data_IF_750983884796
#
_entry.id   IF_750983884796
#
_cell.length_a   1.000
_cell.length_b   1.000
_cell.length_c   1.000
_cell.angle_alpha   90.00
_cell.angle_beta   90.00
_cell.angle_gamma   90.00
#
_symmetry.space_group_name_H-M   'P 1'
#
loop_
_entity.id
_entity.type
_entity.pdbx_description
1 polymer ?
#
# COMPACT_ATOMS: atom_id res chain seq x y z
N UNK A 1 -8.37 17.11 7.11
CA UNK A 1 -7.41 17.39 8.30
C UNK A 1 -6.87 18.50 7.92
N UNK A 2 -6.23 19.43 8.96
CA UNK A 2 -5.23 20.38 8.50
C UNK A 2 -3.75 19.89 8.76
N UNK A 3 -2.73 19.65 8.19
CA UNK A 3 -1.21 19.86 8.33
C UNK A 3 -0.99 21.13 9.30
N UNK A 4 0.25 20.94 10.25
CA UNK A 4 1.32 22.04 10.62
C UNK A 4 1.75 22.93 10.75
N UNK A 5 1.64 22.76 8.83
CA UNK A 5 2.33 24.26 8.33
C UNK A 5 1.26 24.76 7.67
N UNK A 6 -0.06 24.60 7.90
CA UNK A 6 -1.52 24.95 7.75
C UNK A 6 -2.29 24.88 6.46
N UNK A 7 -1.85 23.74 5.81
CA UNK A 7 -2.62 23.08 4.38
C UNK A 7 -3.69 22.41 4.90
N UNK A 8 -4.63 22.27 4.12
CA UNK A 8 -5.79 21.52 4.22
C UNK A 8 -5.52 20.72 3.19
N UNK A 9 -5.52 18.85 4.05
CA UNK A 9 -5.36 17.50 3.29
C UNK A 9 -6.50 17.04 3.12
N UNK A 10 -7.29 16.53 1.82
CA UNK A 10 -8.01 15.85 2.06
C UNK A 10 -8.15 14.10 1.82
N UNK A 11 -8.99 13.88 2.93
CA UNK A 11 -8.61 12.09 3.24
C UNK A 11 -10.26 11.20 2.14
N UNK A 12 -9.80 10.55 1.69
CA UNK A 12 -10.83 9.91 1.09
C UNK A 12 -10.81 8.45 1.13
N UNK A 13 -11.62 7.94 1.85
CA UNK A 13 -11.71 6.09 2.30
C UNK A 13 -12.59 5.78 1.24
N UNK A 14 -12.34 4.19 0.06
CA UNK A 14 -12.66 4.04 -0.80
C UNK A 14 -13.38 3.26 -0.13
N UNK A 15 -14.67 2.78 -0.16
CA UNK A 15 -15.74 1.80 0.13
C UNK A 15 -14.89 0.42 -0.36
N UNK A 16 -14.78 -0.57 0.51
CA UNK A 16 -14.15 -1.79 0.12
C UNK A 16 -15.06 -3.05 0.59
N UNK A 17 -15.04 -4.05 -0.48
CA UNK A 17 -15.65 -5.16 -0.17
C UNK A 17 -15.34 -6.00 0.35
N UNK A 18 -15.81 -7.48 0.71
CA UNK A 18 -15.34 -8.07 1.28
C UNK A 18 -14.26 -9.25 0.47
N UNK A 19 -14.68 -8.87 -0.81
CA UNK A 19 -13.38 -10.12 -1.32
C UNK A 19 -11.94 -9.17 -0.93
N UNK A 20 -10.87 -9.35 -0.50
CA UNK A 20 -9.67 -8.74 -0.36
C UNK A 20 -9.07 -8.82 -2.08
N UNK A 21 -8.36 -8.01 -1.67
CA UNK A 21 -7.41 -6.58 -2.68
C UNK A 21 -8.13 -5.91 -3.78
N UNK A 22 -9.93 -6.28 -3.99
CA UNK A 22 -10.34 -6.13 -4.95
C UNK A 22 -10.54 -4.53 -5.09
N UNK A 23 -10.36 -3.50 -4.08
CA UNK A 23 -10.49 -2.47 -3.80
C UNK A 23 -9.34 -1.29 -4.43
N UNK A 24 -7.85 -2.27 -5.12
CA UNK A 24 -6.90 -2.03 -4.97
C UNK A 24 -6.76 -0.85 -6.65
N UNK A 25 -7.40 -2.03 -7.39
CA UNK A 25 -7.51 -1.23 -9.20
C UNK A 25 -8.43 0.10 -8.84
N UNK A 26 -9.74 0.14 -7.86
CA UNK A 26 -10.56 1.34 -7.80
C UNK A 26 -10.22 2.25 -7.15
N UNK A 27 -8.93 1.97 -6.15
CA UNK A 27 -8.39 3.31 -5.58
C UNK A 27 -7.52 3.74 -6.86
N UNK A 28 -6.54 2.98 -7.49
CA UNK A 28 -6.01 3.34 -8.56
C UNK A 28 -6.40 4.03 -9.36
N UNK A 29 -7.58 3.93 -10.24
CA UNK A 29 -8.08 4.38 -11.16
C UNK A 29 -9.10 5.60 -10.45
N UNK A 30 -9.58 5.64 -9.49
CA UNK A 30 -9.72 7.30 -8.80
C UNK A 30 -9.18 7.74 -8.39
N UNK A 31 -7.87 8.04 -8.35
CA UNK A 31 -6.71 8.40 -8.05
C UNK A 31 -6.15 9.23 -9.30
N UNK A 32 -6.26 8.10 -10.40
CA UNK A 32 -6.29 8.57 -11.94
C UNK A 32 -6.83 9.85 -11.98
N UNK A 33 -8.39 9.30 -12.40
CA UNK A 33 -9.28 10.25 -12.99
C UNK A 33 -9.60 11.64 -12.23
N UNK A 34 -9.05 11.61 -10.28
CA UNK A 34 -9.36 12.96 -9.77
C UNK A 34 -7.57 13.97 -9.83
N UNK A 35 -6.35 12.81 -10.15
CA UNK A 35 -5.33 13.95 -10.94
C UNK A 35 -5.80 14.45 -12.23
N UNK A 36 -6.75 13.76 -13.29
CA UNK A 36 -6.44 14.04 -14.35
C UNK A 36 -7.83 15.39 -14.52
N UNK A 37 -8.71 15.16 -13.29
CA UNK A 37 -9.78 16.52 -13.72
C UNK A 37 -9.41 17.25 -12.63
N UNK A 38 -9.04 17.49 -11.81
CA UNK A 38 -8.70 17.87 -10.58
C UNK A 38 -7.64 18.63 -10.39
N UNK A 39 -6.49 18.55 -11.09
CA UNK A 39 -4.68 18.76 -10.77
C UNK A 39 -4.10 18.77 -12.31
N UNK A 40 -4.98 18.67 -13.22
CA UNK A 40 -4.27 18.40 -14.67
C UNK A 40 -3.30 17.53 -14.80
N UNK A 41 -3.37 16.61 -14.27
CA UNK A 41 -2.58 15.02 -14.12
C UNK A 41 -1.69 15.36 -13.42
N UNK A 42 -1.10 16.48 -12.18
CA UNK A 42 0.00 16.62 -11.22
C UNK A 42 -0.11 15.85 -10.36
N UNK A 43 0.07 14.40 -10.54
CA UNK A 43 0.39 13.26 -9.40
C UNK A 43 1.16 13.65 -7.92
N UNK A 44 1.62 14.71 -8.25
CA UNK A 44 2.52 15.28 -6.44
C UNK A 44 0.59 15.85 -5.79
N UNK A 45 -0.54 15.96 -6.60
CA UNK A 45 -1.34 16.23 -5.92
C UNK A 45 -2.09 15.30 -4.76
N UNK A 46 -2.17 13.78 -5.14
CA UNK A 46 -2.41 12.93 -5.56
C UNK A 46 -1.37 11.62 -4.58
N UNK A 47 -1.91 11.13 -3.29
CA UNK A 47 -1.14 10.24 -2.76
C UNK A 47 -2.23 9.03 -2.10
N UNK A 48 -2.30 7.69 -3.57
CA UNK A 48 -2.75 6.49 -3.17
C UNK A 48 -2.33 6.02 -2.17
N UNK A 49 -2.79 5.60 -0.89
CA UNK A 49 -2.38 4.46 -0.52
C UNK A 49 -3.50 3.28 0.32
N UNK A 50 -2.63 2.06 -0.42
CA UNK A 50 -3.48 0.83 -0.35
C UNK A 50 -2.80 0.00 1.11
N UNK A 51 -4.24 -0.38 1.83
CA UNK A 51 -3.77 -1.16 3.45
C UNK A 51 -4.11 -2.61 3.20
N UNK A 52 -3.33 -3.36 3.25
CA UNK A 52 -3.22 -5.16 2.72
C UNK A 52 -2.88 -5.73 4.64
N UNK A 53 -3.47 -6.99 4.43
CA UNK A 53 -2.70 -7.92 5.02
C UNK A 53 -1.89 -8.83 4.60
N UNK A 54 -0.82 -8.88 5.62
CA UNK A 54 0.54 -10.19 4.41
C UNK A 54 -0.31 -11.65 3.84
N UNK A 55 -1.71 -11.92 4.29
CA UNK A 55 -1.73 -13.30 3.59
C UNK A 55 -2.79 -12.59 2.29
N UNK A 56 -3.26 -11.69 2.17
CA UNK A 56 -4.13 -11.58 1.19
C UNK A 56 -2.57 -10.63 0.15
N UNK A 57 -2.18 -9.96 0.55
CA UNK A 57 -0.75 -9.05 -0.47
C UNK A 57 -0.61 -10.43 -1.50
N UNK A 58 0.19 -11.24 -0.63
CA UNK A 58 0.80 -12.20 -0.81
C UNK A 58 -0.08 -13.49 -1.84
N UNK A 59 -1.24 -13.79 -1.47
CA UNK A 59 -1.87 -14.36 -2.03
C UNK A 59 -2.79 -13.84 -3.88
N UNK A 60 -3.43 -13.26 -3.86
CA UNK A 60 -4.56 -12.74 -4.23
C UNK A 60 -4.00 -12.16 -5.43
N UNK A 61 -4.00 -12.63 -6.85
CA UNK A 61 -3.43 -11.98 -8.07
C UNK A 61 -3.72 -11.00 -8.63
N UNK A 62 -4.68 -10.67 -8.03
CA UNK A 62 -5.03 -9.24 -8.62
C UNK A 62 -4.11 -7.90 -7.94
N UNK A 63 -3.51 -7.79 -6.68
CA UNK A 63 -2.60 -7.35 -6.49
C UNK A 63 -1.24 -7.49 -7.46
N UNK A 64 -0.70 -8.69 -8.07
CA UNK A 64 0.30 -8.86 -9.59
C UNK A 64 0.01 -7.66 -10.63
N UNK A 65 -1.32 -7.91 -10.94
CA UNK A 65 -1.82 -6.97 -12.24
C UNK A 65 -1.86 -5.62 -11.76
N UNK A 66 -2.37 -4.67 -10.85
CA UNK A 66 -2.27 -3.85 -10.17
C UNK A 66 -0.88 -3.28 -10.11
N UNK A 67 0.58 -4.31 -9.70
CA UNK A 67 1.69 -3.58 -9.98
C UNK A 67 2.24 -3.69 -11.27
N UNK A 68 1.66 -4.88 -12.25
CA UNK A 68 2.07 -4.52 -13.47
C UNK A 68 1.89 -3.46 -14.69
N UNK A 69 0.56 -2.76 -14.36
CA UNK A 69 -0.20 -2.06 -14.36
C UNK A 69 1.18 -0.55 -13.87
N UNK A 70 0.86 -0.30 -13.21
CA UNK A 70 1.86 0.81 -12.33
C UNK A 70 2.13 1.87 -13.30
N UNK A 71 3.14 1.20 -14.39
CA UNK A 71 4.73 1.96 -15.01
C UNK A 71 3.80 2.18 -16.17
N UNK A 72 2.64 1.75 -16.46
CA UNK A 72 2.03 2.03 -18.27
C UNK A 72 1.34 3.32 -18.36
N UNK A 73 1.86 3.89 -18.93
CA UNK A 73 0.93 5.71 -19.51
C UNK A 73 -0.56 5.57 -19.05
N UNK A 74 -1.14 4.23 -19.38
CA UNK A 74 -2.98 4.98 -19.43
C UNK A 74 -3.07 4.24 -17.79
N UNK A 75 -2.39 3.86 -17.36
CA UNK A 75 -2.88 3.48 -16.08
C UNK A 75 -1.65 4.25 -14.53
N UNK A 76 -0.92 4.75 -14.55
CA UNK A 76 0.29 5.47 -14.18
C UNK A 76 -0.03 6.88 -13.67
N UNK A 77 0.07 6.82 -11.66
CA UNK A 77 -0.34 7.38 -11.30
C UNK A 77 0.79 8.34 -10.32
N UNK A 78 1.92 8.01 -10.54
CA UNK A 78 3.11 8.69 -9.78
C UNK A 78 3.36 7.83 -8.54
N UNK A 79 3.11 6.35 -8.78
CA UNK A 79 3.56 5.70 -7.58
C UNK A 79 2.04 5.82 -6.28
N UNK A 80 2.23 4.59 -5.77
CA UNK A 80 1.29 4.02 -4.50
C UNK A 80 2.21 3.74 -3.04
N UNK A 81 1.48 4.09 -1.95
CA UNK A 81 2.13 3.46 -0.69
C UNK A 81 1.19 2.00 -0.19
N UNK A 82 1.93 0.98 -0.26
CA UNK A 82 1.31 -0.15 0.13
C UNK A 82 1.68 -0.20 1.22
N UNK A 83 0.84 -0.47 2.42
CA UNK A 83 1.23 -0.19 3.86
C UNK A 83 0.63 -1.86 4.07
N UNK A 84 1.51 -3.11 4.36
CA UNK A 84 1.51 -4.05 4.61
C UNK A 84 1.24 -4.28 6.37
N UNK A 85 0.29 -4.41 6.76
CA UNK A 85 0.41 -4.80 8.28
C UNK A 85 0.55 -6.60 8.48
N UNK A 86 1.03 -6.72 8.39
CA UNK A 86 2.14 -8.14 8.37
C UNK A 86 1.88 -8.79 10.31
N UNK A 87 0.61 -9.22 10.28
CA UNK A 87 0.04 -9.83 11.75
C UNK A 87 0.61 -11.38 11.46
N UNK A 88 1.64 -11.80 10.71
CA UNK A 88 2.06 -13.12 10.55
C UNK A 88 0.96 -14.30 10.48
N UNK A 89 0.01 -14.42 9.97
CA UNK A 89 -1.20 -15.27 10.06
C UNK A 89 -2.53 -15.13 9.18
N UNK A 90 -2.41 -15.90 8.22
CA UNK A 90 -3.75 -15.44 7.32
C UNK A 90 -5.13 -16.84 7.45
N UNK A 91 -6.24 -15.94 8.46
CA UNK A 91 -7.21 -16.46 9.19
C UNK A 91 -6.71 -17.36 10.17
N UNK A 92 -6.54 -18.64 9.99
CA UNK A 92 -5.82 -19.66 10.77
C UNK A 92 -4.16 -20.11 10.15
N UNK A 93 -3.72 -19.84 9.58
CA UNK A 93 -2.84 -20.21 8.44
C UNK A 93 -1.44 -19.44 8.99
N UNK A 94 -0.50 -20.32 9.75
CA UNK A 94 0.74 -19.26 9.94
C UNK A 94 1.60 -19.07 8.77
N UNK A 95 2.63 -17.89 8.53
CA UNK A 95 3.07 -17.79 7.78
C UNK A 95 4.08 -18.54 6.86
N UNK A 96 4.59 -18.99 7.80
CA UNK A 96 5.62 -20.16 7.05
C UNK A 96 4.72 -21.68 6.32
N UNK A 97 3.19 -21.66 6.87
CA UNK A 97 2.30 -22.72 5.63
C UNK A 97 1.85 -21.98 4.30
N UNK A 98 1.99 -20.34 4.27
CA UNK A 98 0.90 -19.87 3.60
C UNK A 98 1.41 -19.11 2.51
N UNK A 99 2.97 -19.21 2.54
CA UNK A 99 3.67 -19.11 1.17
C UNK A 99 5.25 -19.54 1.50
N UNK A 100 5.66 -19.75 -0.06
CA UNK A 100 7.07 -20.10 -0.08
C UNK A 100 8.09 -19.12 -0.18
N UNK A 101 7.37 -17.49 -0.62
CA UNK A 101 8.45 -16.91 -0.18
C UNK A 101 8.84 -16.08 1.58
N UNK A 102 9.96 -15.97 1.62
CA UNK A 102 10.17 -15.18 2.96
C UNK A 102 9.42 -14.46 3.49
N UNK A 103 9.04 -13.46 2.88
CA UNK A 103 8.74 -11.44 2.65
C UNK A 103 7.68 -11.92 2.06
N UNK A 104 6.11 -11.47 2.56
CA UNK A 104 4.82 -10.84 2.10
C UNK A 104 5.10 -10.11 0.89
N UNK A 105 5.85 -9.37 0.79
CA UNK A 105 6.55 -8.14 0.01
C UNK A 105 7.56 -8.39 -0.84
N UNK A 106 7.51 -9.76 -1.29
CA UNK A 106 8.33 -10.49 -2.95
C UNK A 106 8.09 -9.52 -4.04
N UNK A 107 6.52 -9.69 -4.02
CA UNK A 107 6.21 -9.54 -5.01
C UNK A 107 6.55 -7.65 -5.50
N UNK A 108 7.21 -7.16 -4.77
CA UNK A 108 7.82 -5.61 -5.16
C UNK A 108 9.05 -5.85 -5.82
N UNK A 109 9.40 -6.94 -5.79
CA UNK A 109 10.71 -6.92 -6.91
C UNK A 109 10.41 -7.06 -8.05
N UNK A 110 9.09 -7.43 -8.56
CA UNK A 110 8.73 -7.69 -10.10
C UNK A 110 8.52 -6.06 -10.63
N UNK A 111 8.53 -5.21 -9.93
CA UNK A 111 8.57 -3.49 -9.92
C UNK A 111 9.63 -2.92 -10.00
N UNK A 112 10.59 -3.59 -9.34
CA UNK A 112 11.67 -3.01 -8.48
C UNK A 112 11.71 -1.77 -7.53
N UNK A 113 9.85 -1.69 -6.98
CA UNK A 113 9.72 -1.18 -5.52
C UNK A 113 10.70 -1.19 -4.73
N UNK A 114 10.84 -0.19 -3.90
CA UNK A 114 11.88 -0.28 -2.26
C UNK A 114 10.86 -0.66 -1.26
N UNK A 115 11.24 -1.79 -0.52
CA UNK A 115 10.50 -2.35 0.73
C UNK A 115 10.90 -2.19 1.84
N UNK A 116 10.67 -1.32 2.55
CA UNK A 116 10.87 -0.56 4.13
C UNK A 116 10.09 -1.96 5.45
N UNK A 117 11.00 -2.52 5.72
CA UNK A 117 10.80 -3.26 7.12
C UNK A 117 10.53 -2.54 8.01
N UNK A 118 9.88 -2.66 9.27
CA UNK A 118 9.50 -1.74 10.28
C UNK A 118 8.49 -2.57 11.24
N UNK A 119 9.07 -2.71 12.65
CA UNK A 119 8.56 -3.34 13.85
C UNK A 119 7.33 -2.78 14.00
N UNK A 120 6.23 -3.09 14.29
CA UNK A 120 4.87 -2.17 14.56
C UNK A 120 4.70 -2.15 16.18
N UNK A 121 5.45 -2.82 16.92
CA UNK A 121 6.02 -2.32 18.18
C UNK A 121 6.42 -1.04 18.35
N UNK A 122 7.07 -0.54 17.53
CA UNK A 122 7.92 0.90 17.35
C UNK A 122 7.15 2.06 16.51
N UNK A 123 6.22 2.78 17.34
CA UNK A 123 5.54 3.66 16.68
C UNK A 123 6.14 4.63 15.92
N UNK A 124 7.33 4.82 16.42
CA UNK A 124 8.49 6.00 16.18
C UNK A 124 9.41 5.84 15.18
N UNK A 125 9.45 4.62 15.15
CA UNK A 125 10.12 3.53 13.82
C UNK A 125 9.19 3.94 12.30
N UNK A 126 7.59 3.82 12.78
CA UNK A 126 6.96 3.67 11.67
C UNK A 126 6.55 4.77 11.09
N UNK A 127 6.02 5.69 12.03
CA UNK A 127 6.08 7.05 11.67
C UNK A 127 7.23 7.99 10.61
N UNK A 128 8.78 7.34 11.20
CA UNK A 128 9.50 7.81 10.37
C UNK A 128 10.04 7.03 9.11
N UNK A 129 9.96 5.67 8.99
CA UNK A 129 9.58 5.10 7.83
C UNK A 129 8.66 5.28 6.90
N UNK A 130 7.38 6.10 7.54
CA UNK A 130 6.40 6.24 5.91
C UNK A 130 6.48 7.76 5.74
N UNK A 131 6.89 8.46 6.55
CA UNK A 131 7.95 9.91 5.77
C UNK A 131 8.90 9.15 4.96
N UNK A 132 9.91 8.62 5.17
CA UNK A 132 10.78 7.93 4.07
C UNK A 132 10.30 7.47 3.07
N UNK A 133 8.87 6.92 2.95
CA UNK A 133 8.23 6.03 1.93
C UNK A 133 7.29 7.27 1.16
N UNK A 134 7.17 8.32 1.49
CA UNK A 134 6.27 9.14 0.97
C UNK A 134 6.94 9.93 0.68
N UNK A 135 8.31 10.63 1.12
CA UNK A 135 9.49 11.42 0.54
C UNK A 135 9.76 10.63 -1.16
N UNK A 136 10.26 9.29 -0.97
CA UNK A 136 10.50 8.07 -1.98
C UNK A 136 9.54 8.40 -2.95
N UNK A 137 8.67 8.02 -3.21
CA UNK A 137 7.69 7.88 -3.65
C UNK A 137 7.16 9.70 -4.45
N UNK A 138 7.49 10.89 -3.90
CA UNK A 138 7.45 12.10 -4.21
C UNK A 138 8.83 11.90 -5.17
N UNK A 139 9.51 11.95 -4.72
CA UNK A 139 10.64 12.04 -5.66
C UNK A 139 10.75 11.01 -6.71
N UNK A 140 10.83 9.89 -6.64
CA UNK A 140 10.82 8.83 -7.48
C UNK A 140 9.52 8.60 -8.25
N UNK A 141 8.31 8.89 -8.20
CA UNK A 141 7.21 8.55 -8.73
C UNK A 141 6.78 7.02 -9.01
N UNK A 142 7.27 6.28 -8.49
CA UNK A 142 6.76 4.69 -8.06
C UNK A 142 6.41 4.34 -7.25
N UNK A 143 6.05 2.90 -6.99
CA UNK A 143 5.36 2.05 -6.18
C UNK A 143 6.23 2.23 -4.73
N UNK A 144 6.44 2.45 -3.18
CA UNK A 144 6.56 1.93 -2.02
C UNK A 144 5.52 0.97 -1.42
N UNK A 145 6.83 -0.19 -0.56
CA UNK A 145 5.83 -1.14 0.21
C UNK A 145 6.73 -0.75 1.55
N UNK A 146 5.56 -0.89 2.41
CA UNK A 146 6.02 -0.76 3.74
C UNK A 146 6.04 -2.18 4.26
N UNK A 147 6.26 -2.69 4.87
CA UNK A 147 5.87 -4.21 5.94
C UNK A 147 6.19 -3.73 7.24
N UNK A 148 5.28 -3.33 7.22
CA UNK A 148 4.68 -3.36 9.26
C UNK A 148 4.76 -4.53 10.13
N UNK A 149 5.72 -5.29 10.47
CA UNK A 149 5.81 -6.63 11.02
C UNK A 149 5.31 -6.29 12.27
N UNK A 150 4.30 -7.19 12.88
CA UNK A 150 3.51 -6.92 14.07
C UNK A 150 2.77 -8.56 14.37
N UNK A 151 1.69 -8.54 14.67
CA UNK A 151 0.87 -9.60 15.35
C UNK A 151 -0.51 -9.50 15.39
N UNK A 152 -1.72 -10.49 15.45
CA UNK A 152 -2.68 -10.28 15.60
C UNK A 152 -3.37 -10.92 17.03
N UNK A 153 -3.55 -9.84 17.97
CA UNK A 153 -3.62 -9.83 19.37
C UNK A 153 -5.19 -10.52 19.80
N UNK A 154 -6.38 -9.83 18.64
CA UNK A 154 -7.57 -10.20 18.60
C UNK A 154 -8.47 -9.86 17.48
N UNK A 155 -9.27 -10.66 17.43
CA UNK A 155 -10.36 -10.09 16.22
C UNK A 155 -9.93 -11.98 15.15
N UNK A 156 -10.89 -11.76 14.03
CA UNK A 156 -11.21 -12.73 13.42
C UNK A 156 -11.02 -13.77 14.04
N UNK A 157 -12.57 -14.13 13.84
CA UNK A 157 -12.75 -15.87 14.29
C UNK A 157 -12.23 -16.60 15.80
N UNK A 158 -12.61 -14.95 16.48
CA UNK A 158 -12.69 -15.49 18.16
C UNK A 158 -13.51 -15.97 18.36
#
# INVERSE_FOLDING_TARGET
VQTDDGHTMHLKLMPNPSHLEAVDPVVVGFSRAKADIMYESDFDKILPILIHGDASVAGQGIVYEVLQMSELDGYYIGGTIHFVINNQIGFTTDFDDARSADYCTSLAAMVQAPVFHVNGDDAEAVVKCVELAVRFRQEFHCDVFIDMVCYRKHGHNE
#
